data_IF_073344829466
#
_entry.id   IF_073344829466
#
_cell.length_a   1.000
_cell.length_b   1.000
_cell.length_c   1.000
_cell.angle_alpha   90.00
_cell.angle_beta   90.00
_cell.angle_gamma   90.00
#
_symmetry.space_group_name_H-M   'P 1'
#
loop_
_entity.id
_entity.type
_entity.pdbx_description
1 polymer ?
#
# COMPACT_ATOMS: atom_id res chain seq x y z
N UNK A 1 -14.16 0.11 -21.95
CA UNK A 1 -14.37 -0.59 -20.50
C UNK A 1 -14.81 0.00 -19.64
N UNK A 2 -16.13 -0.58 -19.36
CA UNK A 2 -17.14 -0.20 -19.03
C UNK A 2 -16.84 0.30 -17.19
N UNK A 3 -17.22 1.69 -17.31
CA UNK A 3 -17.43 2.05 -15.36
C UNK A 3 -17.97 1.60 -15.03
N UNK A 4 -17.79 0.25 -14.00
CA UNK A 4 -18.69 -0.26 -12.92
C UNK A 4 -18.34 0.91 -11.76
N UNK A 5 -19.77 1.41 -11.46
CA UNK A 5 -19.47 1.79 -10.03
C UNK A 5 -19.55 1.36 -8.63
N UNK A 6 -18.49 0.65 -8.60
CA UNK A 6 -17.84 0.17 -7.26
C UNK A 6 -18.58 1.02 -5.66
N UNK A 7 -19.69 0.62 -5.35
CA UNK A 7 -20.33 1.25 -4.43
C UNK A 7 -19.69 0.61 -3.30
N UNK A 8 -18.28 0.70 -2.70
CA UNK A 8 -18.15 0.09 -1.31
C UNK A 8 -19.21 -0.20 -0.78
N UNK A 9 -19.63 -1.36 -0.43
CA UNK A 9 -21.08 -1.89 0.23
C UNK A 9 -20.48 -3.23 -0.71
N UNK A 10 -20.40 -3.77 1.07
CA UNK A 10 -20.45 -5.39 1.31
C UNK A 10 -21.33 -6.45 0.47
N UNK A 11 -22.48 -5.57 0.17
CA UNK A 11 -23.56 -6.65 -0.71
C UNK A 11 -23.57 -5.56 -2.27
N UNK A 12 -23.55 -5.93 -3.10
CA UNK A 12 -24.29 -5.74 -4.76
C UNK A 12 -25.73 -4.89 -4.72
N UNK A 13 -26.50 -4.96 -3.68
CA UNK A 13 -27.60 -4.39 -3.22
C UNK A 13 -27.74 -3.66 -2.27
N UNK A 14 -28.30 -2.44 -2.46
CA UNK A 14 -28.65 -1.32 -1.04
C UNK A 14 -29.74 -1.79 -0.24
N UNK A 15 -29.41 -3.04 0.21
CA UNK A 15 -30.56 -3.75 1.37
C UNK A 15 -29.89 -3.83 3.04
N UNK A 16 -29.74 -3.42 3.87
CA UNK A 16 -29.43 -3.29 4.61
C UNK A 16 -29.57 -4.37 5.83
N UNK A 17 -30.82 -5.53 5.73
CA UNK A 17 -30.12 -6.56 6.31
C UNK A 17 -29.21 -7.18 5.73
N UNK A 18 -28.85 -7.51 4.19
CA UNK A 18 -28.32 -8.27 3.32
C UNK A 18 -26.85 -7.48 3.91
N UNK A 19 -26.08 -6.05 3.80
CA UNK A 19 -25.29 -5.65 4.59
C UNK A 19 -25.15 -6.08 6.12
N UNK A 20 -25.97 -5.97 7.11
CA UNK A 20 -25.31 -6.99 8.20
C UNK A 20 -25.13 -8.19 8.33
N UNK A 21 -26.02 -9.05 7.61
CA UNK A 21 -25.76 -10.26 7.19
C UNK A 21 -24.28 -10.77 6.67
N UNK A 22 -23.60 -10.01 5.56
CA UNK A 22 -22.54 -10.15 5.41
C UNK A 22 -21.81 -9.19 6.03
N UNK A 23 -21.78 -8.82 7.00
CA UNK A 23 -20.97 -8.19 8.36
C UNK A 23 -20.29 -7.09 7.58
N UNK A 24 -21.40 -6.35 6.80
CA UNK A 24 -21.82 -4.56 6.35
C UNK A 24 -20.96 -3.67 7.58
N UNK A 25 -21.07 -1.86 6.97
CA UNK A 25 -20.66 -1.35 8.53
C UNK A 25 -21.67 -1.36 9.78
N UNK A 26 -20.82 -1.64 10.66
CA UNK A 26 -21.69 -2.32 12.17
C UNK A 26 -22.41 -1.05 12.69
N UNK A 27 -23.43 -1.39 12.71
CA UNK A 27 -24.75 -0.47 13.64
C UNK A 27 -24.51 0.04 15.18
N UNK A 28 -23.60 -1.92 15.50
CA UNK A 28 -23.34 -1.25 16.62
C UNK A 28 -22.18 0.07 17.32
N UNK A 29 -22.57 0.35 18.59
CA UNK A 29 -21.54 1.41 19.53
C UNK A 29 -20.29 0.91 19.20
N UNK A 30 -19.91 0.02 18.45
CA UNK A 30 -18.52 -0.29 19.38
C UNK A 30 -17.43 0.91 18.86
N UNK A 31 -16.22 0.83 19.39
CA UNK A 31 -15.47 2.12 19.29
C UNK A 31 -15.21 2.19 17.73
N UNK A 32 -14.82 3.37 17.05
CA UNK A 32 -14.87 3.46 15.85
C UNK A 32 -12.71 2.91 15.98
N UNK A 33 -12.25 2.22 15.43
CA UNK A 33 -10.56 1.95 15.17
C UNK A 33 -10.01 2.79 14.26
N UNK A 34 -10.88 4.14 13.32
CA UNK A 34 -10.36 4.71 12.65
C UNK A 34 -10.96 4.19 11.14
N UNK A 35 -10.29 6.17 10.39
CA UNK A 35 -10.54 5.39 8.99
C UNK A 35 -9.84 4.80 7.92
N UNK A 36 -8.54 4.07 8.37
CA UNK A 36 -7.68 2.98 7.86
C UNK A 36 -7.82 1.72 8.30
N UNK A 37 -7.77 1.17 7.87
CA UNK A 37 -8.17 -0.70 8.01
C UNK A 37 -6.86 -1.62 6.79
N UNK A 38 -6.59 -2.30 7.34
CA UNK A 38 -6.53 -2.99 6.34
C UNK A 38 -7.02 -3.97 5.43
N UNK A 39 -6.92 -4.88 4.36
CA UNK A 39 -7.41 -5.54 3.23
C UNK A 39 -6.31 -6.31 2.73
N UNK A 40 -7.22 -7.75 2.38
CA UNK A 40 -5.65 -8.67 1.72
C UNK A 40 -5.97 -8.50 0.25
N UNK A 41 -4.73 -8.67 -0.41
CA UNK A 41 -4.93 -8.86 -2.29
C UNK A 41 -4.91 -9.89 -2.68
N UNK A 42 -5.22 -9.92 -3.89
CA UNK A 42 -5.46 -11.82 -4.72
C UNK A 42 -4.50 -12.29 -3.63
N UNK A 43 -2.79 -12.13 -3.97
CA UNK A 43 -1.92 -12.61 -3.51
C UNK A 43 -1.60 -12.89 -2.14
N UNK A 44 -2.43 -12.55 -1.29
CA UNK A 44 -2.13 -12.89 0.34
C UNK A 44 -1.66 -11.56 0.82
N UNK A 45 -1.41 -10.85 0.31
CA UNK A 45 -0.55 -9.43 1.01
C UNK A 45 -1.36 -8.64 1.88
N UNK A 46 -1.15 -8.31 2.87
CA UNK A 46 -2.08 -6.95 3.41
C UNK A 46 -2.08 -5.57 2.98
N UNK A 47 -2.32 -4.66 2.52
CA UNK A 47 -2.57 -3.39 1.94
C UNK A 47 -3.54 -2.59 3.32
N UNK A 48 -2.94 -1.43 3.46
CA UNK A 48 -3.78 0.35 3.59
C UNK A 48 -4.45 0.04 3.22
N UNK A 49 -6.49 0.79 3.22
CA UNK A 49 -7.48 0.80 2.47
C UNK A 49 -8.09 2.02 3.72
N UNK A 50 -9.01 2.57 3.11
CA UNK A 50 -10.30 3.25 3.69
C UNK A 50 -10.79 2.37 4.14
N UNK A 51 -11.45 2.84 6.04
CA UNK A 51 -12.67 1.54 6.09
C UNK A 51 -13.86 2.10 5.24
N UNK A 52 -14.95 0.84 5.57
CA UNK A 52 -16.38 1.31 4.65
C UNK A 52 -16.65 2.58 5.63
N UNK A 53 -16.78 2.32 6.50
CA UNK A 53 -17.34 3.79 7.46
C UNK A 53 -16.61 5.52 7.14
N UNK A 54 -15.52 5.24 6.81
CA UNK A 54 -14.90 6.25 6.37
C UNK A 54 -15.11 6.43 5.08
N UNK A 55 -15.01 5.91 3.98
CA UNK A 55 -15.46 5.83 2.53
C UNK A 55 -17.35 6.77 2.30
N UNK A 56 -18.55 5.80 3.42
CA UNK A 56 -19.69 6.26 3.69
C UNK A 56 -19.56 7.84 4.04
N UNK A 57 -18.59 8.43 5.22
CA UNK A 57 -18.66 9.19 6.02
C UNK A 57 -18.07 10.60 5.13
N UNK A 58 -17.22 10.18 4.02
CA UNK A 58 -16.74 10.98 3.30
C UNK A 58 -17.32 11.48 1.91
N UNK A 59 -18.05 9.90 1.49
CA UNK A 59 -19.18 10.65 0.65
C UNK A 59 -20.22 11.45 0.84
N UNK A 60 -21.06 11.24 2.08
CA UNK A 60 -21.89 11.83 2.84
C UNK A 60 -21.40 13.50 2.69
N UNK A 61 -20.23 13.60 3.12
CA UNK A 61 -19.74 15.13 3.12
C UNK A 61 -19.40 15.61 1.82
N UNK A 62 -19.50 15.04 0.61
CA UNK A 62 -18.90 15.55 -0.60
C UNK A 62 -17.68 15.71 -0.64
N UNK A 63 -17.06 14.96 0.07
CA UNK A 63 -15.62 15.20 -0.24
C UNK A 63 -14.75 14.63 -1.19
N UNK A 64 -13.26 14.72 -1.70
CA UNK A 64 -13.00 14.24 -2.82
C UNK A 64 -12.37 13.08 -2.20
N UNK A 65 -12.42 11.84 -1.95
CA UNK A 65 -12.25 10.46 -1.86
C UNK A 65 -10.31 10.25 -2.52
N UNK A 66 -10.19 10.71 -3.60
CA UNK A 66 -9.22 10.43 -3.96
C UNK A 66 -8.26 11.92 -3.23
N UNK A 67 -8.23 12.89 -2.81
CA UNK A 67 -7.53 13.31 -2.01
C UNK A 67 -7.40 13.15 -0.66
N UNK A 68 -8.80 12.60 -0.25
CA UNK A 68 -9.01 12.10 1.46
C UNK A 68 -8.16 10.97 1.55
N UNK A 69 -7.78 9.98 0.43
CA UNK A 69 -7.06 8.60 0.56
C UNK A 69 -5.73 9.37 0.24
N UNK A 70 -5.19 10.44 -0.73
CA UNK A 70 -3.63 10.63 -0.70
C UNK A 70 -3.49 11.03 0.82
N UNK A 71 -4.20 12.02 1.73
CA UNK A 71 -4.21 12.49 3.16
C UNK A 71 -3.93 11.33 4.26
N UNK A 72 -4.70 10.56 3.91
CA UNK A 72 -4.88 9.51 5.31
C UNK A 72 -3.95 8.33 4.97
N UNK A 73 -3.82 7.60 3.54
CA UNK A 73 -3.07 6.24 3.74
C UNK A 73 -1.76 7.03 3.18
N UNK A 74 -1.75 8.09 2.23
CA UNK A 74 -0.23 8.15 1.44
C UNK A 74 -0.89 8.54 -0.06
N UNK A 75 0.09 9.04 -0.66
CA UNK A 75 -0.12 8.96 -2.16
C UNK A 75 0.72 7.60 -2.86
N UNK A 76 1.75 7.17 -1.87
CA UNK A 76 2.41 5.67 -2.34
C UNK A 76 3.90 6.15 -3.92
N UNK A 77 4.16 7.56 -3.46
CA UNK A 77 4.62 7.68 -5.11
C UNK A 77 5.91 8.97 -4.17
N UNK A 78 7.39 8.75 -4.61
CA UNK A 78 8.06 9.47 -4.25
C UNK A 78 8.80 10.79 -5.15
N UNK A 79 8.03 11.00 -5.87
CA UNK A 79 8.54 12.20 -6.90
C UNK A 79 8.68 13.66 -6.63
N UNK A 80 7.35 13.60 -5.69
CA UNK A 80 7.57 14.81 -4.64
C UNK A 80 8.13 14.58 -3.18
N UNK A 81 8.83 13.44 -2.70
CA UNK A 81 8.94 13.56 -1.40
C UNK A 81 10.29 14.15 -1.07
N UNK A 82 10.47 15.38 -0.10
CA UNK A 82 11.62 15.72 0.29
C UNK A 82 12.94 14.75 0.74
N UNK A 83 13.93 14.99 -0.31
CA UNK A 83 15.13 14.13 0.08
C UNK A 83 15.24 12.97 0.23
N UNK A 84 14.02 12.24 -0.51
CA UNK A 84 13.64 10.91 -1.30
C UNK A 84 13.23 10.90 -2.17
N UNK A 85 13.13 11.79 -3.00
CA UNK A 85 12.68 11.73 -4.61
C UNK A 85 13.69 11.40 -5.53
N UNK A 86 12.89 10.93 -6.67
CA UNK A 86 13.84 10.69 -7.64
C UNK A 86 14.80 11.03 -8.10
N UNK A 87 14.74 12.76 -8.09
CA UNK A 87 16.42 13.31 -8.28
C UNK A 87 17.72 12.88 -7.29
N UNK A 88 16.95 12.58 -5.83
CA UNK A 88 17.87 12.40 -4.60
C UNK A 88 18.08 11.15 -4.95
N UNK A 89 17.49 10.13 -5.20
CA UNK A 89 17.75 8.46 -5.51
C UNK A 89 18.41 7.92 -6.48
N UNK A 90 18.45 8.74 -7.73
CA UNK A 90 19.33 9.04 -8.66
C UNK A 90 20.43 9.27 -8.37
N UNK A 91 21.10 10.47 -7.90
CA UNK A 91 22.16 10.50 -7.27
C UNK A 91 22.71 10.03 -6.17
N UNK A 92 21.77 9.26 -5.59
CA UNK A 92 22.46 7.58 -4.36
C UNK A 92 22.65 6.52 -5.79
N UNK A 93 22.80 6.52 -6.53
CA UNK A 93 22.81 5.65 -7.38
C UNK A 93 21.76 4.64 -7.75
N UNK A 94 20.24 5.15 -7.13
CA UNK A 94 19.28 4.10 -8.17
C UNK A 94 18.73 4.62 -9.40
N UNK A 95 18.72 3.48 -9.88
CA UNK A 95 18.00 3.26 -11.14
C UNK A 95 16.54 3.65 -11.23
N UNK A 96 16.35 3.83 -12.43
CA UNK A 96 14.67 3.82 -12.71
C UNK A 96 13.68 2.90 -12.61
N UNK A 97 14.25 1.55 -12.59
CA UNK A 97 13.68 -0.18 -12.26
C UNK A 97 13.87 -0.12 -10.58
N UNK A 98 14.77 0.47 -9.90
CA UNK A 98 15.06 0.42 -8.33
C UNK A 98 13.98 0.96 -7.83
N UNK A 99 13.81 2.38 -8.20
CA UNK A 99 12.66 3.10 -7.90
C UNK A 99 11.43 2.71 -7.91
N UNK A 100 10.72 2.49 -9.11
CA UNK A 100 9.86 2.03 -9.44
C UNK A 100 9.46 0.36 -8.35
N UNK A 101 10.92 -0.25 -8.54
CA UNK A 101 10.31 -1.02 -6.94
C UNK A 101 9.80 -1.18 -5.72
N UNK A 102 10.67 0.02 -5.48
CA UNK A 102 10.82 0.72 -4.20
C UNK A 102 8.91 1.26 -4.07
N UNK A 103 8.32 1.72 -4.77
CA UNK A 103 7.06 2.71 -4.40
C UNK A 103 6.05 0.89 -4.75
N UNK A 104 6.51 0.39 -5.77
CA UNK A 104 5.43 -0.69 -5.68
C UNK A 104 5.57 -1.36 -4.08
N UNK A 105 6.50 -1.24 -3.75
CA UNK A 105 6.74 -2.26 -2.07
C UNK A 105 5.89 -1.07 -0.78
N UNK A 106 6.06 0.13 -1.51
CA UNK A 106 5.49 0.78 -0.22
C UNK A 106 3.85 0.77 0.50
N UNK A 107 2.95 0.66 -0.28
CA UNK A 107 1.84 0.04 -0.02
C UNK A 107 1.78 -1.23 1.51
N UNK A 108 2.86 -1.68 1.00
CA UNK A 108 2.82 -2.95 1.92
C UNK A 108 3.89 -2.94 2.61
N UNK A 109 4.86 -2.01 3.00
CA UNK A 109 5.79 -1.46 3.77
C UNK A 109 5.04 -1.09 5.28
N UNK A 110 5.77 -1.61 6.75
CA UNK A 110 5.39 -0.80 7.85
C UNK A 110 6.41 0.60 8.05
N UNK A 111 7.69 0.68 7.33
CA UNK A 111 8.59 1.87 7.62
C UNK A 111 8.72 2.02 6.06
N UNK A 112 9.19 2.73 5.60
CA UNK A 112 10.20 3.56 4.23
C UNK A 112 11.37 2.71 4.09
N UNK A 113 11.88 2.35 5.37
CA UNK A 113 13.17 1.33 5.02
C UNK A 113 12.73 -0.04 4.68
N UNK A 114 11.89 -0.49 4.26
CA UNK A 114 11.38 -1.95 4.48
C UNK A 114 10.77 -1.99 2.82
N UNK A 115 10.59 -0.93 2.42
CA UNK A 115 10.42 -0.16 0.61
C UNK A 115 12.15 -0.45 -0.25
N UNK A 116 12.85 -0.08 0.88
CA UNK A 116 14.30 -0.41 0.72
C UNK A 116 14.97 -1.42 0.96
N UNK A 117 14.49 -2.52 1.43
CA UNK A 117 14.83 -4.00 1.85
C UNK A 117 15.40 -4.81 0.23
N UNK A 118 16.61 -5.51 0.76
CA UNK A 118 17.97 -6.09 -0.54
C UNK A 118 16.77 -7.68 -1.27
N UNK A 119 15.72 -7.63 -0.37
CA UNK A 119 14.72 -8.12 -1.08
C UNK A 119 13.98 -8.60 -2.22
N UNK A 120 14.06 -6.77 -2.71
CA UNK A 120 13.30 -6.49 -3.54
C UNK A 120 14.49 -5.97 -4.93
N UNK A 121 15.72 -6.29 -4.61
CA UNK A 121 16.55 -5.57 -5.80
C UNK A 121 17.83 -6.99 -5.76
N UNK A 122 18.52 -6.41 -7.44
CA UNK A 122 19.17 -7.02 -7.69
C UNK A 122 20.64 -7.61 -7.42
N UNK A 123 21.04 -8.78 -7.46
CA UNK A 123 22.09 -8.94 -6.14
C UNK A 123 23.20 -8.26 -6.69
N UNK A 124 23.72 -7.08 -7.61
CA UNK A 124 24.73 -6.17 -7.71
C UNK A 124 24.89 -4.86 -7.54
N UNK A 125 23.17 -4.59 -7.15
CA UNK A 125 22.94 -3.38 -6.24
C UNK A 125 23.58 -2.92 -5.39
N UNK A 126 23.47 -3.89 -4.12
CA UNK A 126 23.86 -3.88 -2.85
C UNK A 126 25.38 -4.22 -2.85
N UNK A 127 26.15 -4.49 -4.00
CA UNK A 127 27.35 -4.62 -3.76
C UNK A 127 28.09 -3.21 -3.98
N UNK A 128 27.38 -2.58 -5.21
CA UNK A 128 28.62 -1.38 -5.60
C UNK A 128 27.71 -0.18 -4.30
N UNK A 129 26.57 0.13 -3.89
CA UNK A 129 26.29 0.80 -3.23
C UNK A 129 26.74 0.99 -1.68
N UNK A 130 26.89 -0.53 -1.42
CA UNK A 130 26.95 -0.72 0.34
C UNK A 130 28.55 -1.23 0.62
N UNK A 131 29.23 -2.03 -0.13
CA UNK A 131 30.37 -2.07 -0.08
C UNK A 131 30.55 -3.32 0.88
N UNK A 132 29.84 -4.57 0.99
CA UNK A 132 29.99 -5.34 1.41
C UNK A 132 30.29 -6.44 0.73
N UNK A 133 31.20 -7.79 1.32
CA UNK A 133 31.96 -8.46 0.68
C UNK A 133 30.49 -9.74 0.58
N UNK A 134 30.67 -11.13 -0.26
CA UNK A 134 29.46 -11.63 -0.66
C UNK A 134 28.87 -12.67 0.33
N UNK A 135 29.92 -13.16 1.25
CA UNK A 135 29.70 -13.91 2.67
C UNK A 135 29.00 -13.89 3.36
N UNK A 136 28.02 -13.17 3.54
CA UNK A 136 26.94 -13.41 4.64
C UNK A 136 25.57 -13.35 4.15
N UNK A 137 25.14 -13.80 2.96
CA UNK A 137 24.16 -13.79 1.94
C UNK A 137 23.81 -15.65 2.30
N UNK A 138 22.53 -16.06 2.88
CA UNK A 138 22.59 -17.39 2.50
C UNK A 138 22.22 -18.26 1.57
N UNK A 139 22.72 -18.34 0.97
CA UNK A 139 22.75 -19.37 -0.55
C UNK A 139 21.60 -19.78 -0.44
N UNK A 140 20.38 -19.20 -1.36
CA UNK A 140 19.54 -20.13 -1.08
C UNK A 140 20.22 -21.32 -1.85
N UNK A 141 20.42 -22.03 -1.62
CA UNK A 141 20.45 -23.49 -1.91
C UNK A 141 19.27 -24.23 -2.63
N UNK A 142 18.92 -23.95 -3.58
CA UNK A 142 18.61 -24.87 -4.94
C UNK A 142 18.54 -26.18 -4.76
N UNK A 143 18.12 -27.18 -4.17
CA UNK A 143 17.38 -28.22 -4.40
C UNK A 143 17.02 -28.98 -3.98
N UNK A 144 16.20 -30.38 -4.47
CA UNK A 144 15.45 -30.66 -5.42
C UNK A 144 14.09 -30.67 -5.58
#
# INVERSE_FOLDING_TARGET
MADIPLTGGLAIFDDPDLALRLGGASSSCAPWLGPVTVAETEDGALTRVLSEAALQGLTALGADIATARAHLIGRLDLSEAPGVDHAALKARGFTEHEIASAEAALPFAAHLRDAFSPRWWTRGFCQTCWGRPTRIWPTRSSTP
#
